data_IF_869434728018
#
_entry.id   IF_869434728018
#
_cell.length_a   1.000
_cell.length_b   1.000
_cell.length_c   1.000
_cell.angle_alpha   90.00
_cell.angle_beta   90.00
_cell.angle_gamma   90.00
#
_symmetry.space_group_name_H-M   'P 1'
#
loop_
_entity.id
_entity.type
_entity.pdbx_description
1 polymer ?
#
# COMPACT_ATOMS: atom_id res chain seq x y z
N UNK A 1 -4.23 -3.41 6.78
CA UNK A 1 -3.05 -1.85 6.05
C UNK A 1 -4.21 -0.74 6.30
N UNK A 2 -3.66 -0.12 6.52
CA UNK A 2 -4.14 1.70 6.57
C UNK A 2 -2.65 2.63 5.82
N UNK A 3 -3.71 3.83 5.63
CA UNK A 3 -2.81 4.90 5.64
C UNK A 3 -1.73 5.44 5.95
N UNK A 4 -0.50 5.25 5.76
CA UNK A 4 0.46 5.42 6.55
C UNK A 4 1.42 4.75 6.67
N UNK A 5 1.06 3.21 6.52
CA UNK A 5 1.80 2.10 6.67
C UNK A 5 3.09 1.78 5.64
N UNK A 6 3.89 1.20 6.03
CA UNK A 6 5.51 0.70 5.21
C UNK A 6 4.67 -0.80 4.12
N UNK A 7 5.18 -0.49 2.88
CA UNK A 7 4.89 -1.71 2.78
C UNK A 7 6.15 -2.08 1.06
N UNK A 8 6.07 -3.15 0.74
CA UNK A 8 7.03 -3.71 -0.33
C UNK A 8 6.43 -4.34 -1.18
N UNK A 9 6.79 -4.08 -2.56
CA UNK A 9 6.33 -5.11 -4.16
C UNK A 9 7.82 -5.46 -4.38
N UNK A 10 8.21 -6.68 -4.47
CA UNK A 10 9.76 -7.23 -4.53
C UNK A 10 10.41 -6.31 -4.13
N UNK A 11 11.37 -5.32 -4.94
CA UNK A 11 12.45 -4.74 -4.62
C UNK A 11 12.04 -3.03 -3.95
N UNK A 12 10.34 -3.21 -4.07
CA UNK A 12 10.13 -1.70 -4.28
C UNK A 12 10.01 -1.51 -2.99
N UNK A 13 9.74 -0.06 -1.88
CA UNK A 13 9.11 -0.28 -1.05
C UNK A 13 8.78 1.15 -1.26
N UNK A 14 7.24 1.17 -0.56
CA UNK A 14 6.23 2.70 -0.55
C UNK A 14 5.38 2.29 0.42
N UNK A 15 4.96 3.86 0.62
CA UNK A 15 4.16 3.89 2.00
C UNK A 15 2.58 4.43 1.25
N UNK A 16 1.32 3.77 1.78
CA UNK A 16 0.21 3.72 1.78
C UNK A 16 -0.19 5.20 2.09
N UNK A 17 -0.92 6.07 1.24
CA UNK A 17 -1.70 7.03 1.28
C UNK A 17 -3.03 7.41 0.98
N UNK A 18 -3.54 6.18 0.30
CA UNK A 18 -5.04 6.56 0.72
C UNK A 18 -5.75 5.00 0.08
N UNK A 19 -6.90 4.84 0.91
CA UNK A 19 -7.61 3.33 0.96
C UNK A 19 -8.59 4.09 0.66
N UNK A 20 -9.54 3.36 -0.57
CA UNK A 20 -10.82 3.16 -0.65
C UNK A 20 -11.77 3.11 -0.06
N UNK A 21 -12.50 3.36 0.73
CA UNK A 21 -13.29 2.91 1.87
C UNK A 21 -14.22 2.03 1.87
N UNK A 22 -14.57 2.03 0.50
CA UNK A 22 -16.21 1.18 -0.08
C UNK A 22 -15.33 -0.40 -0.83
N UNK A 23 -13.93 -0.13 -0.75
CA UNK A 23 -13.05 -1.48 -1.22
C UNK A 23 -12.77 -2.14 -0.21
N UNK A 24 -12.88 -3.40 0.42
CA UNK A 24 -12.99 -3.89 1.35
C UNK A 24 -13.21 -5.36 1.00
N UNK A 25 -12.23 -6.60 1.70
CA UNK A 25 -12.21 -7.54 1.47
C UNK A 25 -10.13 -8.42 0.97
N UNK A 26 -10.08 -8.97 0.52
CA UNK A 26 -8.77 -9.98 0.20
C UNK A 26 -8.16 -9.21 -1.49
N UNK A 27 -9.40 -8.26 -2.02
CA UNK A 27 -8.97 -7.64 -3.57
C UNK A 27 -8.55 -6.27 -3.16
N UNK A 28 -8.35 -5.45 -2.34
CA UNK A 28 -8.51 -4.14 -2.32
C UNK A 28 -7.15 -3.68 -2.25
N UNK A 29 -7.45 -2.31 -2.94
CA UNK A 29 -6.41 -1.76 -3.73
C UNK A 29 -6.53 -0.41 -3.29
N UNK A 30 -5.23 -0.23 -2.88
CA UNK A 30 -4.66 1.22 -2.32
C UNK A 30 -3.80 1.91 -2.85
N UNK A 31 -3.45 3.25 -3.19
CA UNK A 31 -2.78 3.74 -4.12
C UNK A 31 -1.26 3.88 -2.47
N UNK A 32 -0.43 3.87 -3.42
CA UNK A 32 0.93 3.82 -2.98
C UNK A 32 1.98 4.88 -3.40
N UNK A 33 2.83 5.56 -2.58
CA UNK A 33 3.90 6.10 -3.30
C UNK A 33 4.86 5.24 -2.60
N UNK A 34 6.20 5.39 -4.04
CA UNK A 34 6.31 4.44 -4.31
C UNK A 34 8.17 4.98 -3.62
N UNK A 35 9.03 5.14 -2.98
CA UNK A 35 10.37 5.44 -3.15
C UNK A 35 11.27 6.00 -3.71
N UNK A 36 10.75 5.89 -5.31
CA UNK A 36 11.04 6.29 -6.53
C UNK A 36 10.50 7.55 -6.93
N UNK A 37 9.49 8.38 -6.11
CA UNK A 37 8.70 9.15 -6.61
C UNK A 37 7.56 8.52 -7.38
N UNK A 38 7.36 7.72 -7.76
CA UNK A 38 6.40 6.96 -8.57
C UNK A 38 4.74 7.16 -7.23
N UNK A 39 3.52 7.19 -7.87
CA UNK A 39 2.33 6.68 -7.00
C UNK A 39 1.48 6.13 -8.36
N UNK A 40 1.03 5.27 -7.50
CA UNK A 40 0.14 3.57 -8.56
C UNK A 40 -0.65 3.26 -7.38
N UNK A 41 -1.82 2.38 -7.69
CA UNK A 41 -2.07 1.80 -6.95
C UNK A 41 -1.87 0.01 -7.05
N UNK A 42 -2.20 -0.87 -6.03
CA UNK A 42 -1.47 -1.89 -6.48
C UNK A 42 -2.76 -2.97 -4.91
N UNK A 43 -2.88 -3.72 -5.48
CA UNK A 43 -3.55 -4.42 -4.45
C UNK A 43 -2.89 -5.24 -3.09
N UNK A 44 -3.48 -5.13 -2.06
CA UNK A 44 -2.81 -5.76 -0.87
C UNK A 44 -2.75 -6.98 -0.89
N UNK A 45 -3.01 -7.71 -1.35
CA UNK A 45 -2.40 -9.17 -1.54
C UNK A 45 -1.24 -9.28 -2.33
N UNK A 46 -0.94 -8.03 -3.31
CA UNK A 46 0.52 -8.47 -3.77
C UNK A 46 1.55 -7.33 -2.93
N UNK A 47 1.36 -7.00 -1.79
CA UNK A 47 1.82 -6.07 -0.83
C UNK A 47 2.26 -6.97 0.40
N UNK A 48 3.67 -6.59 0.70
CA UNK A 48 4.45 -6.98 2.14
C UNK A 48 4.44 -5.86 3.14
N UNK A 49 3.68 -6.36 4.17
CA UNK A 49 3.46 -5.02 5.13
C UNK A 49 4.82 -5.30 6.05
N UNK A 50 5.30 -4.07 6.08
CA UNK A 50 7.03 -4.05 6.77
C UNK A 50 6.66 -3.30 8.25
N UNK A 51 5.72 -1.78 7.98
CA UNK A 51 5.49 -1.25 9.25
C UNK A 51 4.71 -0.53 9.19
N UNK A 52 4.04 -1.07 10.52
CA UNK A 52 2.26 -0.50 10.94
C UNK A 52 2.28 0.69 11.26
N UNK A 53 1.57 1.70 11.18
CA UNK A 53 1.47 2.82 11.86
C UNK A 53 0.37 2.60 12.57
N UNK A 54 0.29 3.55 13.80
CA UNK A 54 -0.78 3.23 15.08
C UNK A 54 -1.26 4.66 14.87
#
# INVERSE_FOLDING_TARGET
MKVGDLVKYGSHIGIITYIDPEEIGDNEEVEVTWSDGDVGNASTRYLELISEQD
#
